data_IF_709641370235
#
_entry.id   IF_709641370235
#
_cell.length_a   1.000
_cell.length_b   1.000
_cell.length_c   1.000
_cell.angle_alpha   90.00
_cell.angle_beta   90.00
_cell.angle_gamma   90.00
#
_symmetry.space_group_name_H-M   'P 1'
#
loop_
_entity.id
_entity.type
_entity.pdbx_description
1 polymer ?
#
# COMPACT_ATOMS: atom_id res chain seq x y z
N UNK A 1 -16.08 -7.19 5.59
CA UNK A 1 -15.95 -7.87 4.41
C UNK A 1 -17.63 -7.90 4.13
N UNK A 2 -17.66 -7.48 2.60
CA UNK A 2 -19.44 -7.77 1.82
C UNK A 2 -19.50 -8.62 0.74
N UNK A 3 -19.90 -9.56 0.27
CA UNK A 3 -20.49 -9.74 -0.70
C UNK A 3 -20.90 -8.95 -1.97
N UNK A 4 -19.86 -8.74 -2.81
CA UNK A 4 -20.04 -7.97 -3.88
C UNK A 4 -19.69 -8.19 -5.59
N UNK A 5 -20.01 -7.46 -6.63
CA UNK A 5 -19.76 -7.67 -7.73
C UNK A 5 -17.89 -7.08 -7.38
N UNK A 6 -16.68 -7.57 -7.67
CA UNK A 6 -15.52 -7.43 -7.94
C UNK A 6 -15.29 -6.52 -9.21
N UNK A 7 -15.02 -4.91 -9.12
CA UNK A 7 -14.70 -4.54 -10.04
C UNK A 7 -13.92 -4.78 -11.19
N UNK A 8 -12.66 -5.33 -10.86
CA UNK A 8 -12.13 -5.97 -11.44
C UNK A 8 -11.93 -6.96 -12.34
N UNK A 9 -12.50 -8.14 -11.80
CA UNK A 9 -12.49 -9.46 -12.55
C UNK A 9 -14.13 -9.75 -12.61
N UNK A 10 -15.03 -8.96 -12.15
CA UNK A 10 -16.46 -9.12 -12.54
C UNK A 10 -17.26 -10.24 -11.82
N UNK A 11 -17.12 -10.83 -11.18
CA UNK A 11 -16.97 -12.09 -9.80
C UNK A 11 -17.67 -11.58 -8.92
N UNK A 12 -18.82 -12.16 -8.92
CA UNK A 12 -19.45 -11.88 -7.56
C UNK A 12 -18.71 -12.91 -6.20
N UNK A 13 -18.34 -12.32 -5.56
CA UNK A 13 -17.44 -12.27 -4.79
C UNK A 13 -17.30 -11.54 -2.79
N UNK A 14 -16.40 -12.42 -1.71
CA UNK A 14 -16.61 -11.49 -0.93
C UNK A 14 -15.41 -10.94 -1.09
N UNK A 15 -15.92 -9.21 -1.12
CA UNK A 15 -15.20 -8.34 -1.39
C UNK A 15 -14.61 -7.18 0.22
N UNK A 16 -13.02 -7.02 0.34
CA UNK A 16 -12.55 -6.33 0.96
C UNK A 16 -12.63 -4.65 1.16
N UNK A 17 -12.26 -3.49 1.99
CA UNK A 17 -12.29 -2.44 1.66
C UNK A 17 -10.76 -2.63 1.37
N UNK A 18 -10.72 -1.43 0.41
CA UNK A 18 -9.20 -1.22 -0.26
C UNK A 18 -9.36 0.70 -0.69
N UNK A 19 -7.98 1.21 0.19
CA UNK A 19 -8.47 2.54 0.24
C UNK A 19 -7.74 2.80 -1.26
N UNK A 20 -8.51 3.96 -2.21
CA UNK A 20 -7.38 4.48 -3.70
C UNK A 20 -6.25 5.41 -3.12
N UNK A 21 -6.49 6.06 -2.00
CA UNK A 21 -5.27 6.69 -1.40
C UNK A 21 -4.47 5.91 -0.23
N UNK A 22 -3.90 5.24 0.00
CA UNK A 22 -3.33 4.47 1.36
C UNK A 22 -2.61 5.73 2.05
N UNK A 23 -2.78 5.21 3.41
CA UNK A 23 -2.48 6.23 4.29
C UNK A 23 -1.20 6.13 4.45
N UNK A 24 -0.45 4.77 3.81
CA UNK A 24 1.07 5.15 4.57
C UNK A 24 1.89 6.11 3.27
N UNK A 25 1.09 6.53 2.41
CA UNK A 25 1.94 7.38 1.28
C UNK A 25 1.00 8.61 1.56
N UNK A 26 -0.36 8.89 1.26
CA UNK A 26 -1.12 10.12 1.42
C UNK A 26 -1.78 10.73 2.50
N UNK A 27 -1.34 9.93 3.87
CA UNK A 27 -1.77 10.27 5.07
C UNK A 27 -3.35 10.02 5.39
N UNK A 28 -3.80 10.57 6.41
CA UNK A 28 -4.81 10.60 7.10
C UNK A 28 -5.82 11.66 6.55
N UNK A 29 -5.73 12.16 5.40
CA UNK A 29 -6.73 13.32 4.65
C UNK A 29 -7.79 12.34 4.10
N UNK A 30 -8.63 13.98 3.53
CA UNK A 30 -10.13 13.43 3.21
C UNK A 30 -9.96 12.15 1.94
N UNK A 31 -8.92 11.84 1.22
CA UNK A 31 -8.69 11.23 -0.26
C UNK A 31 -8.66 9.98 0.31
N UNK A 32 -8.01 9.71 1.91
CA UNK A 32 -8.05 8.51 2.47
C UNK A 32 -9.38 7.61 2.49
N UNK A 33 -10.53 8.41 2.46
CA UNK A 33 -11.94 7.85 2.70
C UNK A 33 -12.19 7.64 1.60
N UNK A 34 -11.53 7.77 0.27
CA UNK A 34 -12.23 7.14 -0.96
C UNK A 34 -12.08 5.69 -1.07
N UNK A 35 -12.85 4.89 -0.85
CA UNK A 35 -13.23 3.50 -0.80
C UNK A 35 -13.62 3.14 -1.86
N UNK A 36 -12.60 1.95 -2.50
CA UNK A 36 -13.31 0.92 -3.18
C UNK A 36 -13.55 -0.62 -2.40
N UNK A 37 -13.89 -1.76 -3.13
CA UNK A 37 -14.24 -2.99 -2.93
C UNK A 37 -13.48 -3.74 -3.38
N UNK A 38 -12.95 -4.99 -3.48
CA UNK A 38 -11.90 -6.01 -4.12
C UNK A 38 -12.27 -6.73 -3.61
N UNK A 39 -12.46 -8.30 -4.40
CA UNK A 39 -12.44 -9.42 -3.98
C UNK A 39 -10.56 -9.81 -3.57
N UNK A 40 -10.41 -10.74 -2.72
CA UNK A 40 -8.85 -10.57 -1.99
C UNK A 40 -8.13 -10.80 -3.33
N UNK A 41 -8.38 -11.55 -4.47
CA UNK A 41 -7.22 -11.82 -5.54
C UNK A 41 -6.92 -10.61 -6.23
N UNK A 42 -7.56 -10.20 -6.70
CA UNK A 42 -7.36 -8.67 -7.20
C UNK A 42 -6.94 -7.69 -6.38
N UNK A 43 -7.09 -7.83 -4.96
CA UNK A 43 -6.68 -6.89 -4.40
C UNK A 43 -5.06 -6.88 -4.04
N UNK A 44 -4.34 -8.33 -4.16
CA UNK A 44 -2.85 -8.48 -3.54
C UNK A 44 -2.56 -8.37 -4.96
N UNK A 45 -3.26 -8.60 -6.43
CA UNK A 45 -2.32 -8.03 -7.45
C UNK A 45 -2.14 -6.70 -7.62
N UNK A 46 -3.27 -5.63 -7.20
CA UNK A 46 -2.74 -4.46 -7.52
C UNK A 46 -1.33 -4.20 -6.49
N UNK A 47 -1.29 -4.53 -4.86
CA UNK A 47 -0.33 -4.00 -4.35
C UNK A 47 0.98 -4.57 -4.80
N UNK A 48 1.05 -5.68 -5.68
CA UNK A 48 1.75 -6.52 -6.25
C UNK A 48 2.30 -5.63 -7.44
N UNK A 49 1.50 -4.82 -8.20
CA UNK A 49 1.90 -4.00 -9.33
C UNK A 49 2.37 -2.86 -8.61
N UNK A 50 1.94 -2.61 -7.57
CA UNK A 50 1.81 -1.31 -7.03
C UNK A 50 3.77 -1.40 -6.71
N UNK A 51 3.74 -2.31 -6.07
CA UNK A 51 5.26 -2.41 -5.43
C UNK A 51 6.35 -2.58 -6.70
N UNK A 52 5.81 -3.49 -7.44
CA UNK A 52 6.80 -3.32 -8.81
C UNK A 52 7.41 -2.13 -8.99
N UNK A 53 6.16 -0.88 -9.45
CA UNK A 53 6.67 0.34 -9.33
C UNK A 53 7.10 1.36 -8.81
N UNK A 54 6.82 0.84 -7.25
CA UNK A 54 7.95 1.28 -5.79
C UNK A 54 9.33 1.16 -6.49
N UNK A 55 9.89 -0.27 -6.34
CA UNK A 55 11.24 -1.23 -6.83
C UNK A 55 11.36 -0.42 -8.16
N UNK A 56 10.60 0.22 -8.99
CA UNK A 56 11.18 0.64 -10.10
C UNK A 56 12.11 2.49 -9.73
N UNK A 57 10.76 3.03 -9.21
CA UNK A 57 11.39 4.25 -8.59
C UNK A 57 12.79 4.48 -7.78
N UNK A 58 12.49 3.08 -7.22
CA UNK A 58 14.29 2.89 -5.95
C UNK A 58 15.34 2.48 -6.69
N UNK A 59 15.49 1.80 -8.29
CA UNK A 59 16.08 1.64 -8.83
C UNK A 59 16.47 2.70 -9.65
N UNK A 60 15.82 3.57 -9.92
CA UNK A 60 15.90 5.05 -10.33
C UNK A 60 16.78 5.69 -9.49
N UNK A 61 16.45 5.92 -8.37
CA UNK A 61 16.92 6.75 -7.28
C UNK A 61 17.67 6.15 -6.07
N UNK A 62 18.40 5.28 -5.89
CA UNK A 62 19.13 4.42 -5.24
C UNK A 62 19.46 5.04 -3.85
N UNK A 63 19.77 6.25 -3.78
CA UNK A 63 20.25 7.22 -2.30
C UNK A 63 19.03 7.43 -1.65
N UNK A 64 17.82 7.29 -2.31
CA UNK A 64 16.63 6.81 -1.05
C UNK A 64 16.41 5.96 -0.22
N UNK A 65 16.99 4.71 -1.10
CA UNK A 65 17.03 3.26 -0.60
C UNK A 65 18.78 3.05 0.73
N UNK A 66 19.65 3.49 -0.01
CA UNK A 66 21.05 3.24 0.64
C UNK A 66 21.08 4.40 2.07
N UNK A 67 20.37 5.62 1.64
CA UNK A 67 20.29 6.65 2.95
C UNK A 67 19.39 6.33 3.93
N UNK A 68 18.28 5.84 3.48
CA UNK A 68 17.31 5.30 4.09
C UNK A 68 17.95 4.15 5.37
N UNK A 69 18.82 3.39 4.79
CA UNK A 69 19.07 2.00 5.53
C UNK A 69 20.19 2.76 6.32
N UNK A 70 21.06 3.66 5.90
CA UNK A 70 22.22 4.00 6.16
C UNK A 70 21.56 4.85 8.26
N UNK A 71 20.56 5.66 7.70
CA UNK A 71 19.91 6.31 9.32
C UNK A 71 19.46 5.25 9.52
N UNK A 72 18.99 3.90 9.85
CA UNK A 72 18.45 3.26 10.13
C UNK A 72 19.57 2.12 11.19
N UNK A 73 20.59 1.96 10.38
CA UNK A 73 21.66 1.64 11.14
C UNK A 73 22.14 2.58 12.36
N UNK A 74 22.42 3.68 11.83
CA UNK A 74 22.95 4.93 12.77
C UNK A 74 21.94 5.32 13.60
N UNK A 75 20.95 4.90 13.81
CA UNK A 75 19.77 5.78 14.87
C UNK A 75 19.55 4.45 16.22
N UNK A 76 20.14 3.02 15.62
CA UNK A 76 19.94 1.73 16.16
C UNK A 76 18.27 1.58 16.81
N UNK A 77 17.65 2.46 16.21
CA UNK A 77 16.11 3.46 16.38
C UNK A 77 14.86 2.03 15.65
N UNK A 78 14.22 1.28 16.30
CA UNK A 78 13.26 0.39 17.12
C UNK A 78 12.05 1.39 16.48
N UNK A 79 12.04 1.75 15.10
CA UNK A 79 10.59 2.04 14.62
C UNK A 79 9.36 1.08 14.87
N UNK A 80 8.94 0.48 15.41
CA UNK A 80 7.94 -0.21 16.04
C UNK A 80 7.16 0.78 16.03
N UNK A 81 6.22 1.31 15.42
CA UNK A 81 4.74 2.39 15.06
C UNK A 81 4.31 2.18 16.30
N UNK A 82 4.19 3.01 17.65
CA UNK A 82 3.53 3.25 17.96
C UNK A 82 2.57 3.62 17.73
N UNK A 83 1.59 2.85 17.49
CA UNK A 83 0.02 3.47 16.76
C UNK A 83 -0.59 4.32 18.22
N UNK A 84 -0.78 5.20 18.00
CA UNK A 84 -1.63 6.41 18.86
C UNK A 84 -3.17 5.67 18.94
#
# INVERSE_FOLDING_TARGET
MRKLVCPICKELKWCNRHHKFPRAVWGYGEENNKIIYLCLDCHRMIHEQIREKENEILQMFPELYIGTLEKAIKGGDKNGKKRK
#
